data_IF_017001571986
#
_entry.id   IF_017001571986
#
_cell.length_a   1.000
_cell.length_b   1.000
_cell.length_c   1.000
_cell.angle_alpha   90.00
_cell.angle_beta   90.00
_cell.angle_gamma   90.00
#
_symmetry.space_group_name_H-M   'P 1'
#
loop_
_entity.id
_entity.type
_entity.pdbx_description
1 polymer ?
#
# COMPACT_ATOMS: atom_id res chain seq x y z
N UNK A 1 -5.00 -22.26 17.11
CA UNK A 1 -4.49 -22.62 18.91
C UNK A 1 -5.85 -24.01 18.59
N UNK A 2 -6.14 -23.74 19.68
CA UNK A 2 -7.54 -24.70 20.02
C UNK A 2 -8.01 -25.24 21.29
N UNK A 3 -9.38 -23.84 21.51
CA UNK A 3 -9.53 -23.62 22.80
C UNK A 3 -11.21 -24.67 22.90
N UNK A 4 -10.91 -24.86 24.05
CA UNK A 4 -12.24 -25.67 24.19
C UNK A 4 -13.36 -24.82 24.22
N UNK A 5 -13.46 -23.69 24.18
CA UNK A 5 -14.58 -22.84 24.58
C UNK A 5 -14.33 -21.41 24.37
N UNK A 6 -15.44 -21.34 23.50
CA UNK A 6 -16.82 -21.51 23.57
C UNK A 6 -17.00 -23.01 22.40
N UNK A 7 -16.20 -23.21 21.76
CA UNK A 7 -16.14 -24.58 20.72
C UNK A 7 -15.48 -25.70 21.16
N UNK A 8 -15.75 -26.61 21.47
CA UNK A 8 -14.82 -27.80 21.62
C UNK A 8 -14.05 -28.43 20.67
N UNK A 9 -14.69 -27.38 19.43
CA UNK A 9 -13.93 -28.21 18.05
C UNK A 9 -12.94 -27.18 17.42
N UNK A 10 -12.31 -26.16 17.98
CA UNK A 10 -12.31 -25.01 17.70
C UNK A 10 -10.18 -25.74 17.09
N UNK A 11 -9.91 -25.21 15.74
CA UNK A 11 -8.40 -25.58 15.28
C UNK A 11 -8.71 -27.25 14.99
N UNK A 12 -9.88 -28.13 15.38
CA UNK A 12 -10.14 -29.24 14.72
C UNK A 12 -10.11 -29.26 13.33
N UNK A 13 -9.51 -29.94 12.77
CA UNK A 13 -9.44 -30.22 10.75
C UNK A 13 -7.86 -30.19 10.15
N UNK A 14 -8.01 -30.12 8.57
CA UNK A 14 -6.65 -29.93 7.89
C UNK A 14 -6.42 -28.40 7.61
N UNK A 15 -4.85 -27.54 8.49
CA UNK A 15 -4.39 -26.38 8.44
C UNK A 15 -3.81 -26.39 7.65
N UNK A 16 -3.14 -25.32 6.72
CA UNK A 16 -2.10 -25.15 6.07
C UNK A 16 -1.60 -23.59 6.19
N UNK A 17 -0.04 -24.04 6.69
CA UNK A 17 0.33 -22.62 6.76
C UNK A 17 1.45 -22.54 6.00
N UNK A 18 1.76 -20.90 5.79
CA UNK A 18 2.86 -20.41 4.96
C UNK A 18 3.76 -19.86 6.24
N UNK A 19 5.19 -19.89 6.05
CA UNK A 19 5.88 -19.03 6.85
C UNK A 19 7.47 -19.18 5.72
N UNK A 20 7.81 -18.11 6.35
CA UNK A 20 9.46 -17.94 5.69
C UNK A 20 10.40 -17.70 6.14
N UNK A 21 11.71 -17.93 6.92
CA UNK A 21 12.77 -17.27 7.28
C UNK A 21 13.70 -17.06 6.08
N UNK A 22 13.70 -15.06 6.66
CA UNK A 22 14.39 -14.50 5.75
C UNK A 22 15.34 -13.99 6.51
N UNK A 23 17.16 -14.69 6.00
CA UNK A 23 18.09 -14.43 7.10
C UNK A 23 18.58 -12.89 6.00
N UNK A 24 19.01 -11.95 6.85
CA UNK A 24 19.81 -10.98 5.72
C UNK A 24 21.18 -9.81 6.88
N UNK A 25 21.34 -9.26 6.31
CA UNK A 25 22.53 -8.42 7.09
C UNK A 25 21.93 -7.12 7.35
N UNK A 26 22.55 -6.55 8.47
CA UNK A 26 21.67 -5.58 8.93
C UNK A 26 21.08 -5.44 9.83
N UNK A 27 20.07 -4.35 9.88
CA UNK A 27 18.77 -3.81 10.41
C UNK A 27 17.81 -4.06 9.03
N UNK A 28 16.51 -4.58 9.83
CA UNK A 28 15.31 -4.94 9.33
C UNK A 28 14.40 -3.97 8.08
N UNK A 29 14.93 -2.96 8.19
CA UNK A 29 14.48 -1.65 7.42
C UNK A 29 15.36 -1.46 6.11
N UNK A 30 16.74 -1.34 6.68
CA UNK A 30 17.45 -1.24 5.59
C UNK A 30 18.05 -3.01 4.20
N UNK A 31 17.41 -4.05 4.71
CA UNK A 31 16.91 -4.89 4.74
C UNK A 31 15.59 -5.26 3.74
N UNK A 32 14.20 -4.51 3.88
CA UNK A 32 13.44 -4.30 3.12
C UNK A 32 12.35 -5.60 3.91
N UNK A 33 12.89 -5.76 4.76
CA UNK A 33 11.79 -7.26 6.06
C UNK A 33 10.00 -6.70 5.05
N UNK A 34 9.41 -5.36 5.73
CA UNK A 34 8.39 -5.18 5.14
C UNK A 34 7.70 -5.29 3.67
N UNK A 35 8.57 -5.26 2.73
CA UNK A 35 8.54 -5.33 1.49
C UNK A 35 8.60 -6.91 1.23
N UNK A 36 9.35 -7.83 1.68
CA UNK A 36 9.78 -9.50 1.59
C UNK A 36 8.38 -9.71 2.57
N UNK A 37 7.99 -9.13 3.33
CA UNK A 37 6.52 -9.92 4.32
C UNK A 37 5.19 -9.43 3.36
N UNK A 38 5.18 -8.38 2.89
CA UNK A 38 4.10 -8.25 1.98
C UNK A 38 4.15 -8.87 0.37
N UNK A 39 5.17 -9.06 -0.26
CA UNK A 39 5.26 -9.97 -0.97
C UNK A 39 5.06 -12.11 -0.58
N UNK A 40 4.91 -11.96 0.31
CA UNK A 40 4.97 -12.99 0.87
C UNK A 40 3.20 -13.49 0.89
N UNK A 41 2.27 -12.40 1.56
CA UNK A 41 1.70 -12.11 1.82
C UNK A 41 0.50 -11.64 0.52
N UNK A 42 0.98 -11.68 -1.00
CA UNK A 42 0.40 -11.08 -1.73
C UNK A 42 0.90 -11.67 -3.11
N UNK A 43 -0.36 -12.85 -3.44
CA UNK A 43 0.08 -13.97 -4.50
C UNK A 43 -0.43 -12.93 -5.71
N UNK A 44 1.06 -13.73 -6.34
CA UNK A 44 1.00 -13.41 -8.03
C UNK A 44 -0.67 -13.40 -8.84
N UNK A 45 -0.77 -12.46 -9.51
CA UNK A 45 -2.01 -12.96 -10.30
C UNK A 45 -1.71 -13.33 -11.44
N UNK A 46 -1.94 -14.46 -12.51
CA UNK A 46 -1.77 -14.58 -13.72
C UNK A 46 -2.47 -14.28 -15.01
N UNK A 47 -2.47 -13.66 -15.56
CA UNK A 47 -3.63 -12.90 -16.45
C UNK A 47 -3.06 -13.64 -17.85
N UNK A 48 -3.64 -14.54 -18.79
CA UNK A 48 -2.97 -14.77 -20.41
C UNK A 48 -3.08 -13.97 -20.63
N UNK A 49 -2.08 -13.85 -21.90
CA UNK A 49 -1.67 -12.73 -21.97
C UNK A 49 -1.06 -13.44 -24.47
N UNK A 50 -1.23 -12.04 -24.85
CA UNK A 50 -0.85 -12.41 -26.25
C UNK A 50 0.96 -12.77 -26.23
N UNK A 51 1.83 -13.44 -26.92
CA UNK A 51 3.34 -13.43 -26.68
C UNK A 51 3.80 -11.87 -26.82
N UNK A 52 3.25 -10.99 -27.66
CA UNK A 52 4.07 -9.80 -27.79
C UNK A 52 3.07 -8.39 -26.54
N UNK A 53 2.35 -9.23 -25.99
CA UNK A 53 1.76 -8.58 -24.86
C UNK A 53 2.85 -7.54 -24.42
N UNK A 54 2.36 -6.07 -24.19
CA UNK A 54 3.31 -5.21 -23.30
C UNK A 54 2.38 -5.19 -21.79
N UNK A 55 3.76 -5.44 -21.08
CA UNK A 55 3.82 -5.79 -19.59
C UNK A 55 2.90 -4.53 -18.88
N UNK A 56 2.74 -4.55 -17.70
CA UNK A 56 1.92 -3.89 -17.50
C UNK A 56 2.59 -3.13 -16.07
N UNK A 57 2.37 -1.55 -16.72
CA UNK A 57 3.20 -0.55 -16.02
C UNK A 57 2.95 -0.18 -14.50
N UNK A 58 3.78 -0.22 -13.83
CA UNK A 58 3.73 0.42 -12.32
C UNK A 58 2.78 1.01 -12.41
N UNK A 59 1.46 1.51 -11.45
CA UNK A 59 0.76 2.27 -10.95
C UNK A 59 1.23 3.59 -10.61
N UNK A 60 1.62 3.62 -9.54
CA UNK A 60 3.20 4.43 -9.17
C UNK A 60 4.00 3.71 -8.73
N UNK A 61 5.30 4.81 -8.70
CA UNK A 61 6.38 4.91 -7.76
C UNK A 61 6.80 5.45 -6.97
N UNK A 62 7.70 5.28 -5.80
CA UNK A 62 7.63 6.37 -4.65
C UNK A 62 9.03 6.87 -4.75
N UNK A 63 9.46 8.06 -4.32
CA UNK A 63 10.63 8.65 -4.45
C UNK A 63 11.10 9.41 -2.77
N UNK A 64 11.89 9.49 -1.97
CA UNK A 64 12.07 9.75 -0.99
C UNK A 64 11.90 8.96 0.48
N UNK A 65 10.82 9.05 1.33
CA UNK A 65 10.39 8.41 2.50
C UNK A 65 9.84 7.45 1.57
N UNK A 66 10.44 6.09 2.28
CA UNK A 66 9.75 4.65 1.16
C UNK A 66 8.55 4.81 2.18
N UNK A 67 7.21 4.40 1.30
CA UNK A 67 5.45 4.11 1.95
C UNK A 67 5.00 2.46 1.46
N UNK A 68 5.00 1.82 2.28
CA UNK A 68 4.09 1.13 2.85
C UNK A 68 2.66 1.07 1.85
N UNK A 69 2.14 0.18 0.97
CA UNK A 69 1.06 0.44 0.20
C UNK A 69 -0.25 -0.15 0.94
N UNK A 70 -1.18 0.60 1.58
CA UNK A 70 -2.04 0.23 2.35
C UNK A 70 -3.47 -0.42 1.59
N UNK A 71 -4.32 0.43 0.67
CA UNK A 71 -5.37 -0.17 -0.41
C UNK A 71 -5.34 1.59 -1.13
N UNK A 72 -5.89 0.72 -2.69
CA UNK A 72 -6.42 1.59 -3.31
C UNK A 72 -8.02 0.77 -3.58
N UNK A 73 -9.25 1.81 -3.82
CA UNK A 73 -10.32 1.44 -3.60
C UNK A 73 -10.69 2.65 -4.60
N UNK A 74 -12.26 2.56 -5.36
CA UNK A 74 -12.87 3.42 -5.18
C UNK A 74 -13.53 4.34 -4.25
N UNK A 75 -13.76 5.93 -3.58
CA UNK A 75 -14.16 6.38 -3.14
C UNK A 75 -15.79 5.88 -2.78
N UNK A 76 -15.98 5.78 -1.62
CA UNK A 76 -17.61 6.01 -1.17
C UNK A 76 -18.76 6.09 -1.65
N UNK A 77 -18.68 7.54 -1.58
CA UNK A 77 -19.90 8.53 -1.83
C UNK A 77 -19.81 9.26 -3.00
N UNK A 78 -18.19 9.16 -3.80
CA UNK A 78 -18.10 10.54 -5.05
C UNK A 78 -17.10 10.29 -5.35
N UNK A 79 -16.60 10.51 -6.58
CA UNK A 79 -15.88 9.92 -7.86
C UNK A 79 -14.66 9.70 -7.48
N UNK A 80 -13.92 8.83 -8.23
CA UNK A 80 -12.10 9.10 -7.98
C UNK A 80 -11.79 7.99 -7.46
N UNK A 81 -10.60 7.85 -7.20
CA UNK A 81 -10.07 6.54 -6.12
C UNK A 81 -9.13 6.88 -5.27
N UNK A 82 -9.83 6.26 -3.83
CA UNK A 82 -9.17 6.37 -2.54
C UNK A 82 -7.77 5.54 -2.18
N UNK A 83 -6.63 6.51 -2.37
CA UNK A 83 -5.71 6.05 -2.18
C UNK A 83 -4.73 5.68 -0.79
N UNK A 84 -4.67 4.51 -0.12
CA UNK A 84 -4.39 4.59 1.31
C UNK A 84 -2.59 4.28 1.27
N UNK A 85 -1.69 5.08 2.03
CA UNK A 85 0.04 4.87 1.99
C UNK A 85 -0.17 4.46 3.83
N UNK A 86 1.15 4.25 4.12
CA UNK A 86 1.68 4.23 5.38
C UNK A 86 3.18 4.20 5.64
N UNK A 87 3.72 4.92 6.59
CA UNK A 87 5.04 4.99 6.60
C UNK A 87 5.52 3.89 7.91
N UNK A 88 6.44 2.95 7.36
CA UNK A 88 6.50 1.81 7.94
C UNK A 88 7.65 1.58 9.68
N UNK A 89 8.41 2.53 9.30
CA UNK A 89 10.33 2.84 9.65
C UNK A 89 10.24 3.76 10.74
N UNK A 90 9.15 4.31 11.22
CA UNK A 90 9.27 5.74 12.03
C UNK A 90 9.89 6.74 11.61
N UNK A 91 9.92 6.99 10.32
CA UNK A 91 11.08 7.97 9.55
C UNK A 91 9.61 9.19 9.08
N UNK A 92 10.41 10.20 9.05
CA UNK A 92 9.11 11.43 8.48
C UNK A 92 10.06 12.24 7.28
N UNK A 93 9.76 12.82 6.37
CA UNK A 93 10.53 13.37 5.24
C UNK A 93 9.45 13.84 4.21
N UNK A 94 10.18 13.87 2.87
CA UNK A 94 9.81 14.33 2.27
C UNK A 94 9.52 13.00 0.83
N UNK A 95 8.03 12.42 0.30
CA UNK A 95 7.98 11.29 -0.51
C UNK A 95 7.39 12.12 -1.60
N UNK A 96 7.57 11.24 -2.66
CA UNK A 96 7.47 12.13 -3.77
C UNK A 96 6.52 10.76 -4.76
N UNK A 97 5.43 10.60 -4.85
CA UNK A 97 3.91 9.67 -5.87
C UNK A 97 4.28 10.14 -6.98
N UNK A 98 5.22 9.28 -8.17
CA UNK A 98 5.31 9.27 -9.78
C UNK A 98 3.85 8.50 -10.19
N UNK A 99 2.82 9.06 -10.56
CA UNK A 99 1.45 7.81 -11.35
C UNK A 99 2.00 7.63 -13.10
N UNK A 100 1.65 6.71 -13.54
CA UNK A 100 1.60 6.19 -14.57
C UNK A 100 0.06 7.01 -15.60
N UNK A 101 -0.16 8.07 -15.05
CA UNK A 101 -1.88 8.60 -15.31
C UNK A 101 -1.77 9.79 -14.66
N UNK A 102 -2.47 10.66 -15.61
CA UNK A 102 -2.17 12.31 -15.30
C UNK A 102 -3.12 11.97 -13.88
N UNK A 103 -2.80 12.50 -12.89
CA UNK A 103 -3.47 13.03 -11.60
C UNK A 103 -3.99 14.74 -12.15
N UNK A 104 -5.61 14.46 -12.13
CA UNK A 104 -6.16 15.55 -12.27
C UNK A 104 -6.49 16.16 -10.96
N UNK A 105 -6.52 15.67 -10.03
CA UNK A 105 -7.12 16.38 -8.30
C UNK A 105 -6.30 15.01 -7.28
N UNK A 106 -5.92 15.79 -6.49
CA UNK A 106 -5.47 15.15 -5.25
C UNK A 106 -5.57 15.94 -3.97
N UNK A 107 -6.40 14.96 -3.17
CA UNK A 107 -6.76 16.09 -1.77
C UNK A 107 -6.71 14.98 -0.64
N UNK A 108 -6.01 15.53 0.46
CA UNK A 108 -5.61 14.79 1.39
C UNK A 108 -6.78 14.75 2.51
N UNK A 109 -7.40 13.19 3.00
CA UNK A 109 -8.56 12.77 3.07
C UNK A 109 -8.61 12.02 4.71
N UNK A 110 -9.44 12.20 5.58
CA UNK A 110 -9.32 11.02 6.96
C UNK A 110 -9.68 9.30 6.60
N UNK A 111 -9.43 8.49 6.83
CA UNK A 111 -10.04 7.54 6.91
C UNK A 111 -11.36 7.14 6.81
N UNK A 112 -12.00 7.69 7.22
CA UNK A 112 -13.56 8.24 6.64
C UNK A 112 -13.81 8.66 5.53
N UNK A 113 -12.74 9.16 4.94
CA UNK A 113 -13.07 10.30 3.15
C UNK A 113 -13.29 11.45 3.33
N UNK A 114 -13.73 11.55 4.21
CA UNK A 114 -13.33 13.64 4.96
C UNK A 114 -12.12 14.36 4.41
N UNK A 115 -12.72 15.32 4.04
CA UNK A 115 -11.04 16.21 3.61
C UNK A 115 -10.82 16.74 4.85
N UNK A 116 -9.23 16.04 5.00
CA UNK A 116 -8.70 16.66 5.72
C UNK A 116 -7.67 17.64 5.89
N UNK A 117 -7.29 18.13 4.79
CA UNK A 117 -6.49 19.20 4.74
C UNK A 117 -6.51 19.95 3.41
N UNK A 118 -6.07 21.16 2.88
CA UNK A 118 -6.17 21.93 1.44
C UNK A 118 -5.10 20.50 0.46
N UNK A 119 -5.77 20.50 -0.48
CA UNK A 119 -5.35 19.64 -1.61
C UNK A 119 -3.74 19.69 -1.83
N UNK A 120 -3.67 18.34 -1.98
CA UNK A 120 -2.59 18.56 -2.66
C UNK A 120 -1.20 19.17 -3.81
N UNK A 121 0.07 19.30 -3.57
CA UNK A 121 0.80 19.65 -4.57
C UNK A 121 0.72 18.65 -5.69
N UNK A 122 0.66 18.74 -7.12
CA UNK A 122 0.67 17.60 -7.93
C UNK A 122 1.16 18.26 -9.20
N UNK A 123 2.01 17.50 -10.21
CA UNK A 123 2.25 18.46 -11.45
C UNK A 123 1.74 18.04 -12.78
N UNK A 124 0.78 16.46 -12.00
CA UNK A 124 0.13 16.05 -13.43
C UNK A 124 0.30 14.31 -13.06
N UNK A 125 1.67 13.94 -13.09
CA UNK A 125 2.10 12.93 -13.11
C UNK A 125 2.21 12.41 -11.28
N UNK A 126 3.23 13.43 -10.91
CA UNK A 126 3.52 13.22 -9.40
C UNK A 126 2.30 14.29 -8.44
N UNK A 127 2.83 13.22 -7.29
CA UNK A 127 1.71 14.05 -6.02
C UNK A 127 3.25 14.06 -4.72
N UNK A 128 3.25 15.25 -4.47
CA UNK A 128 4.20 15.64 -2.91
C UNK A 128 3.28 15.47 -1.81
N UNK A 129 3.82 14.66 -1.34
CA UNK A 129 3.70 14.24 0.12
C UNK A 129 4.74 14.99 1.32
N UNK A 130 4.30 15.27 2.65
CA UNK A 130 5.43 15.68 3.58
C UNK A 130 4.78 14.37 5.03
N UNK A 131 5.57 13.76 5.06
CA UNK A 131 4.90 12.30 5.48
C UNK A 131 5.98 12.39 7.08
N UNK A 132 5.10 11.78 8.29
CA UNK A 132 5.46 12.14 9.55
C UNK A 132 5.97 10.62 9.88
N UNK A 133 6.64 10.67 11.24
CA UNK A 133 7.09 8.65 11.57
C UNK A 133 5.30 8.47 12.03
N UNK A 134 5.40 7.01 11.41
CA UNK A 134 4.35 5.88 11.29
C UNK A 134 3.27 6.68 10.76
N UNK A 135 3.13 7.66 10.00
CA UNK A 135 1.60 8.21 9.38
C UNK A 135 0.94 7.08 8.74
N UNK A 136 -0.43 7.36 8.74
CA UNK A 136 -1.09 6.62 7.58
C UNK A 136 -1.50 8.04 7.10
N UNK A 137 -1.48 8.01 5.43
CA UNK A 137 -1.93 8.50 4.65
C UNK A 137 -2.72 8.25 4.10
N UNK A 138 -4.36 9.15 3.57
CA UNK A 138 -5.48 9.07 2.52
C UNK A 138 -5.55 9.88 1.58
N UNK A 139 -5.47 9.48 0.22
CA UNK A 139 -5.55 10.44 -0.37
C UNK A 139 -6.45 10.15 -1.56
N UNK A 140 -7.52 10.83 -1.99
CA UNK A 140 -8.68 11.05 -3.06
C UNK A 140 -7.61 11.54 -4.64
N UNK A 141 -7.61 10.86 -4.92
CA UNK A 141 -7.32 10.58 -6.45
C UNK A 141 -8.24 10.63 -7.50
N UNK A 142 -7.99 11.61 -7.93
CA UNK A 142 -8.79 11.86 -10.10
C UNK A 142 -7.41 11.95 -10.83
N UNK A 143 -7.83 10.26 -11.61
CA UNK A 143 -6.43 9.81 -12.61
C UNK A 143 -7.13 10.31 -13.83
#
# INVERSE_FOLDING_TARGET
>A
RGPLTPDPFADEGEHRFTYSLFPHPGDWIDAGVVHEAHALNAPLIAVPAAIDAPGVPALMTIEGVDLGFGTLKRAHDRDGLVLRLYEPHGTGGRSVLTFSRDVRAATAVTLLEEDADSPLEHDGLTVTLRVRPFEVISILLEL
#
